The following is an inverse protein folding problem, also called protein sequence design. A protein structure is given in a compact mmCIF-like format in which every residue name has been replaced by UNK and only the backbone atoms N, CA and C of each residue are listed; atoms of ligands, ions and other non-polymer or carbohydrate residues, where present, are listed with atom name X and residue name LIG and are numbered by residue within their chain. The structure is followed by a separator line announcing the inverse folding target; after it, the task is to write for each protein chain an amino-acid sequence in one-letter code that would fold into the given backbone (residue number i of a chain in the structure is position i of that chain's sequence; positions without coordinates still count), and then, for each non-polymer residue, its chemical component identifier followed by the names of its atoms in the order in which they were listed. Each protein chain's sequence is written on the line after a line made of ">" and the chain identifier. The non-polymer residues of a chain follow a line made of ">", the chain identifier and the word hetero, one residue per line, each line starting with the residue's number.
data_IF_507442543593
#
_entry.id   IF_507442543593
#
_cell.length_a   1.000
_cell.length_b   1.000
_cell.length_c   1.000
_cell.angle_alpha   90.00
_cell.angle_beta   90.00
_cell.angle_gamma   90.00
#
_symmetry.space_group_name_H-M   'P 1'
#
loop_
_entity.id
_entity.type
_entity.pdbx_description
1 polymer ?
#
# COMPACT_ATOMS: atom_id res chain seq x y z
N UNK A 1 2.42 44.17 33.53
CA UNK A 1 2.90 43.04 34.22
C UNK A 1 1.51 41.51 34.43
N UNK A 2 0.98 41.70 35.30
CA UNK A 2 0.17 40.83 35.67
C UNK A 2 -0.68 40.31 34.37
N UNK A 3 -1.12 41.04 33.51
CA UNK A 3 -2.31 40.61 32.47
C UNK A 3 -1.61 39.43 31.15
N UNK A 4 0.20 39.92 31.31
CA UNK A 4 0.67 39.41 30.18
C UNK A 4 0.99 37.97 30.80
N UNK A 5 1.19 37.38 32.24
CA UNK A 5 1.19 36.47 32.80
C UNK A 5 0.07 35.80 32.75
N UNK A 6 -0.97 36.09 33.16
CA UNK A 6 -2.49 35.45 33.15
C UNK A 6 -3.09 35.21 32.10
N UNK A 7 -2.29 35.67 30.67
CA UNK A 7 -2.85 35.09 29.14
C UNK A 7 -1.87 33.63 28.56
N UNK A 8 -0.24 34.13 29.16
CA UNK A 8 0.25 32.83 28.63
C UNK A 8 0.08 31.66 29.79
N UNK A 9 -0.59 31.91 31.17
CA UNK A 9 -0.96 30.72 31.66
C UNK A 9 -2.60 30.19 31.44
N UNK A 10 -3.31 30.84 30.99
CA UNK A 10 -4.66 30.67 30.23
C UNK A 10 -4.38 29.76 28.95
N UNK A 11 -3.58 30.08 28.11
CA UNK A 11 -3.00 29.18 26.96
C UNK A 11 -2.22 28.03 27.21
N UNK A 12 -1.30 28.19 28.35
CA UNK A 12 -0.47 27.06 28.77
C UNK A 12 -1.49 25.84 29.62
N UNK A 13 -2.71 26.42 30.45
CA UNK A 13 -3.67 25.34 30.95
C UNK A 13 -4.77 24.77 29.97
N UNK A 14 -5.02 25.46 28.38
CA UNK A 14 -5.40 25.12 27.33
C UNK A 14 -4.37 24.38 26.94
N UNK A 15 -3.45 24.53 26.52
CA UNK A 15 -2.44 23.48 25.75
C UNK A 15 -2.25 22.39 26.37
N UNK A 16 -2.06 22.55 27.76
CA UNK A 16 -1.81 20.98 28.75
C UNK A 16 -3.15 20.70 28.62
N UNK A 17 -4.17 20.92 28.87
CA UNK A 17 -5.56 20.10 28.62
C UNK A 17 -5.71 19.28 26.98
N UNK A 18 -5.27 20.02 25.91
CA UNK A 18 -5.07 19.46 24.88
C UNK A 18 -4.47 17.86 24.49
N UNK A 19 -3.29 18.54 25.23
CA UNK A 19 -2.12 17.58 25.37
C UNK A 19 -2.88 16.18 26.38
N UNK A 20 -3.69 16.77 27.52
CA UNK A 20 -4.02 15.28 28.63
C UNK A 20 -4.94 14.64 27.78
N UNK A 21 -5.79 15.28 27.09
CA UNK A 21 -7.48 15.01 26.37
C UNK A 21 -6.66 14.21 25.07
N UNK A 22 -5.92 14.55 24.06
CA UNK A 22 -5.00 13.12 23.53
C UNK A 22 -4.16 12.40 23.95
N UNK A 23 -3.22 12.41 25.25
CA UNK A 23 -3.30 11.11 25.97
C UNK A 23 -4.08 10.40 26.74
N UNK A 24 -5.42 10.90 27.10
CA UNK A 24 -6.69 9.88 27.80
C UNK A 24 -7.17 9.41 26.05
N UNK A 25 -6.89 9.98 25.39
CA UNK A 25 -7.86 9.23 23.95
C UNK A 25 -6.79 8.08 23.65
N UNK A 26 -5.55 8.29 23.57
CA UNK A 26 -4.34 7.22 23.24
C UNK A 26 -4.41 5.91 24.16
N UNK A 27 -4.72 6.49 25.38
CA UNK A 27 -4.70 5.69 26.73
C UNK A 27 -6.22 4.56 27.19
N UNK A 28 -7.07 5.22 25.92
CA UNK A 28 -8.52 4.76 25.90
C UNK A 28 -7.97 3.60 24.98
N UNK A 29 -7.69 4.17 24.01
CA UNK A 29 -7.68 2.94 22.90
C UNK A 29 -6.59 2.17 23.01
N UNK A 30 -5.54 2.09 23.88
CA UNK A 30 -4.47 1.08 24.44
C UNK A 30 -5.35 0.53 25.12
N UNK A 31 -5.81 0.51 26.33
CA UNK A 31 -6.52 -0.12 27.23
C UNK A 31 -7.58 -0.99 26.70
N UNK A 32 -8.15 -0.40 25.66
CA UNK A 32 -9.38 -0.93 24.64
C UNK A 32 -8.51 -2.54 24.32
N UNK A 33 -7.23 -2.01 23.62
CA UNK A 33 -6.86 -3.27 22.74
C UNK A 33 -6.58 -3.99 23.87
N UNK A 34 -5.87 -3.88 24.98
CA UNK A 34 -5.29 -4.97 26.28
C UNK A 34 -6.66 -5.50 26.83
N UNK A 35 -7.34 -4.77 26.49
CA UNK A 35 -8.76 -5.66 27.27
C UNK A 35 -9.39 -6.83 25.99
N UNK A 36 -9.37 -6.54 25.18
CA UNK A 36 -9.96 -7.25 24.26
C UNK A 36 -8.82 -8.38 23.90
N UNK A 37 -7.44 -8.05 23.63
CA UNK A 37 -6.24 -9.63 24.44
C UNK A 37 -6.44 -10.11 25.28
N UNK A 38 -6.62 -9.27 26.66
CA UNK A 38 -7.08 -10.56 27.92
C UNK A 38 -8.86 -11.50 27.59
N UNK A 39 -9.41 -10.43 27.06
CA UNK A 39 -10.70 -10.71 26.59
C UNK A 39 -10.89 -12.22 25.72
N UNK A 40 -10.02 -12.20 24.89
CA UNK A 40 -9.90 -12.89 23.74
C UNK A 40 -8.86 -14.28 24.00
N UNK A 41 -7.67 -14.39 25.28
CA UNK A 41 -6.47 -14.77 25.39
C UNK A 41 -5.52 -14.56 24.28
N UNK A 42 -5.79 -13.66 23.17
CA UNK A 42 -4.96 -13.64 21.91
C UNK A 42 -3.83 -12.45 22.20
N UNK A 43 -2.76 -12.71 21.84
CA UNK A 43 -2.04 -11.51 21.75
C UNK A 43 -1.88 -10.85 20.62
N UNK A 44 -2.53 -10.81 19.72
CA UNK A 44 -3.42 -10.38 18.28
C UNK A 44 -4.67 -10.88 18.75
N UNK A 45 -5.49 -9.97 18.72
CA UNK A 45 -6.92 -10.48 18.87
C UNK A 45 -7.94 -10.05 17.16
N UNK A 46 -6.89 -9.36 16.85
CA UNK A 46 -7.48 -9.42 15.09
C UNK A 46 -6.25 -8.88 14.69
N UNK A 47 -6.27 -10.21 12.97
CA UNK A 47 -5.33 -10.01 12.62
C UNK A 47 -6.50 -9.25 11.11
N UNK A 48 -4.98 -8.92 10.00
CA UNK A 48 -5.43 -8.57 8.57
C UNK A 48 -5.04 -9.79 7.45
N UNK A 49 -5.48 -10.33 6.70
CA UNK A 49 -5.15 -11.28 5.34
C UNK A 49 -4.24 -10.48 4.40
N UNK A 50 -2.92 -10.75 4.21
CA UNK A 50 -2.14 -10.56 3.75
C UNK A 50 -2.00 -11.20 2.28
N UNK A 51 -2.59 -12.52 2.32
CA UNK A 51 -1.92 -12.86 0.71
C UNK A 51 -3.10 -14.12 0.64
N UNK A 52 -3.09 -14.86 -0.76
CA UNK A 52 -4.62 -15.69 -1.46
C UNK A 52 -4.33 -17.40 -0.81
N UNK A 53 -3.50 -17.60 0.43
CA UNK A 53 -3.37 -19.35 0.72
C UNK A 53 -4.59 -19.84 0.78
N UNK A 54 -5.38 -18.64 1.64
CA UNK A 54 -7.13 -19.27 2.30
C UNK A 54 -7.81 -19.11 1.14
N UNK A 55 -7.45 -18.69 -0.27
CA UNK A 55 -8.80 -18.82 -1.06
C UNK A 55 -9.34 -20.23 -1.52
N UNK A 56 -10.48 -20.44 -1.22
CA UNK A 56 -11.29 -19.39 -1.20
C UNK A 56 -12.35 -18.94 0.10
N UNK A 57 -11.63 -19.34 1.41
CA UNK A 57 -12.13 -19.29 2.16
C UNK A 57 -11.72 -17.54 3.05
N UNK A 58 -10.72 -17.23 3.05
CA UNK A 58 -10.61 -15.54 3.06
C UNK A 58 -9.90 -15.44 2.15
N UNK A 59 -9.80 -14.21 1.61
CA UNK A 59 -9.20 -13.41 0.52
C UNK A 59 -8.28 -12.20 1.35
N UNK A 60 -7.61 -11.86 0.57
CA UNK A 60 -6.42 -10.56 1.00
C UNK A 60 -7.59 -9.02 1.06
N UNK A 61 -7.06 -9.05 2.20
CA UNK A 61 -7.73 -7.50 3.03
C UNK A 61 -9.05 -8.03 3.83
N UNK A 62 -9.36 -9.76 3.86
CA UNK A 62 -9.76 -9.73 5.11
C UNK A 62 -9.42 -9.41 6.86
N UNK A 63 -10.71 -9.33 7.37
CA UNK A 63 -10.26 -8.66 8.94
C UNK A 63 -10.18 -9.90 9.94
N UNK A 64 -9.81 -10.38 10.09
CA UNK A 64 -9.76 -11.72 11.47
C UNK A 64 -10.18 -11.54 12.59
N UNK A 65 -11.11 -11.85 13.43
CA UNK A 65 -11.53 -11.79 14.70
C UNK A 65 -10.99 -13.15 15.45
N UNK A 66 -10.35 -13.61 16.28
CA UNK A 66 -9.49 -13.84 17.07
C UNK A 66 -10.17 -14.80 18.09
N UNK A 67 -9.64 -15.93 18.69
CA UNK A 67 -10.11 -16.33 19.90
C UNK A 67 -9.15 -17.12 20.15
N UNK A 68 -8.90 -17.28 21.59
CA UNK A 68 -8.00 -18.49 22.08
C UNK A 68 -8.18 -18.90 23.52
N UNK A 69 -9.28 -18.96 23.94
CA UNK A 69 -9.72 -19.62 25.33
C UNK A 69 -9.63 -20.98 25.27
N UNK A 70 -10.25 -21.32 23.78
CA UNK A 70 -10.39 -22.77 23.65
C UNK A 70 -9.48 -23.57 23.50
N UNK A 71 -9.64 -24.98 24.78
CA UNK A 71 -8.42 -25.31 25.59
C UNK A 71 -7.90 -25.97 24.30
N UNK A 72 -8.60 -26.51 22.86
CA UNK A 72 -8.16 -27.25 21.62
C UNK A 72 -8.67 -26.95 20.35
N UNK A 73 -7.82 -27.11 19.72
CA UNK A 73 -8.02 -26.71 18.05
C UNK A 73 -8.80 -28.09 17.51
N UNK A 74 -9.70 -27.74 16.56
CA UNK A 74 -9.90 -28.94 16.07
C UNK A 74 -9.66 -29.28 14.69
N UNK A 75 -9.86 -30.17 13.84
CA UNK A 75 -9.83 -30.34 12.54
C UNK A 75 -10.52 -29.42 11.75
N UNK A 76 -10.12 -28.35 10.93
CA UNK A 76 -11.05 -27.82 9.67
C UNK A 76 -11.11 -26.77 9.98
N UNK A 77 -10.92 -26.29 11.89
CA UNK A 77 -10.75 -25.12 12.13
C UNK A 77 -9.62 -24.14 11.32
N UNK A 78 -10.04 -22.81 11.65
CA UNK A 78 -8.90 -21.86 10.86
C UNK A 78 -7.99 -21.49 12.04
N UNK A 79 -6.84 -21.14 12.32
CA UNK A 79 -5.71 -21.24 13.21
C UNK A 79 -5.15 -19.83 12.91
N UNK A 80 -4.46 -18.78 13.37
CA UNK A 80 -3.51 -17.40 13.21
C UNK A 80 -2.33 -18.39 14.41
N UNK A 81 -0.96 -18.55 13.52
CA UNK A 81 0.36 -18.74 14.69
C UNK A 81 1.46 -18.33 13.68
N UNK A 82 2.21 -18.27 15.23
CA UNK A 82 3.73 -17.63 14.69
C UNK A 82 4.61 -18.65 14.67
N UNK A 83 5.42 -18.47 13.75
CA UNK A 83 6.66 -19.25 13.38
C UNK A 83 7.62 -18.75 13.81
N UNK A 84 8.55 -19.78 15.13
CA UNK A 84 10.01 -18.88 15.04
C UNK A 84 10.75 -18.22 13.72
N UNK A 85 11.27 -17.12 14.52
CA UNK A 85 11.76 -16.58 13.22
C UNK A 85 11.71 -16.13 12.05
N UNK A 86 10.37 -15.63 12.09
CA UNK A 86 9.41 -15.00 11.25
C UNK A 86 8.65 -14.04 11.76
N UNK A 87 8.56 -12.93 11.37
CA UNK A 87 7.93 -11.83 12.32
C UNK A 87 6.44 -11.48 11.62
N UNK A 88 5.90 -12.11 10.64
CA UNK A 88 4.43 -12.27 9.87
C UNK A 88 3.61 -14.06 10.66
N UNK A 89 2.67 -13.60 11.19
CA UNK A 89 1.83 -14.74 11.79
C UNK A 89 1.42 -15.15 10.28
N UNK A 90 0.83 -16.95 10.44
CA UNK A 90 0.93 -17.85 8.97
C UNK A 90 -1.40 -17.89 9.63
N UNK A 91 -1.90 -17.97 8.45
CA UNK A 91 -3.56 -18.11 9.12
C UNK A 91 -3.53 -19.57 7.82
N UNK A 92 -3.72 -20.76 8.51
CA UNK A 92 -4.20 -21.82 7.88
C UNK A 92 -5.37 -22.63 8.66
N UNK A 93 -5.62 -23.53 7.68
CA UNK A 93 -6.49 -24.63 8.32
C UNK A 93 -6.04 -25.93 9.29
N UNK A 94 -6.47 -25.97 10.24
CA UNK A 94 -6.24 -27.46 10.62
C UNK A 94 -6.47 -28.91 9.65
N UNK A 95 -5.29 -29.86 9.70
CA UNK A 95 -5.69 -30.55 9.08
C UNK A 95 -5.98 -31.94 9.62
N UNK A 96 -5.16 -31.59 10.58
CA UNK A 96 -4.57 -33.22 11.73
C UNK A 96 -4.36 -32.77 12.79
N UNK A 97 -4.43 -33.15 13.64
CA UNK A 97 -3.71 -33.24 15.01
C UNK A 97 -3.10 -34.56 15.57
N UNK A 98 -2.68 -34.03 16.81
CA UNK A 98 -1.75 -35.24 17.22
C UNK A 98 -1.65 -35.34 18.49
N UNK A 99 -1.53 -36.22 19.39
CA UNK A 99 -1.35 -36.32 20.71
C UNK A 99 0.14 -35.88 21.28
N UNK A 100 0.78 -34.81 22.06
CA UNK A 100 1.49 -34.69 22.82
C UNK A 100 2.76 -35.30 22.36
N UNK A 101 4.07 -34.94 21.85
CA UNK A 101 4.91 -36.22 21.87
C UNK A 101 5.94 -35.24 22.18
N UNK A 102 7.30 -35.95 23.07
CA UNK A 102 8.11 -35.69 24.12
C UNK A 102 9.56 -35.65 23.42
N UNK A 103 9.88 -34.44 23.28
CA UNK A 103 10.84 -33.78 22.04
C UNK A 103 12.09 -34.78 21.95
N UNK A 104 12.51 -35.25 23.24
CA UNK A 104 13.86 -36.43 23.78
C UNK A 104 13.42 -37.30 23.41
N UNK A 105 12.25 -38.13 24.00
CA UNK A 105 12.13 -39.64 23.63
C UNK A 105 11.21 -40.07 22.57
N UNK A 106 10.79 -39.46 21.79
CA UNK A 106 9.48 -39.45 20.71
C UNK A 106 8.72 -40.17 21.17
N UNK A 107 8.17 -40.56 22.13
CA UNK A 107 6.92 -41.50 23.23
C UNK A 107 6.26 -40.34 23.35
N UNK A 108 4.87 -41.15 23.24
CA UNK A 108 3.43 -40.19 23.47
C UNK A 108 3.58 -40.25 25.28
N UNK A 109 3.52 -38.78 25.41
CA UNK A 109 3.64 -38.44 26.79
C UNK A 109 2.15 -39.85 27.39
N UNK A 110 2.53 -40.66 28.22
CA UNK A 110 1.66 -41.04 28.93
C UNK A 110 0.90 -40.73 30.31
N UNK A 111 -0.37 -40.26 30.15
CA UNK A 111 -0.59 -39.96 31.04
C UNK A 111 -2.20 -40.87 31.43
N UNK A 112 -2.41 -40.90 32.64
CA UNK A 112 -2.97 -42.23 33.31
C UNK A 112 -4.79 -42.47 32.30
N UNK A 113 -5.39 -43.83 32.37
CA UNK A 113 -6.07 -43.49 31.88
C UNK A 113 -7.77 -43.30 31.85
N UNK A 114 -7.63 -41.75 32.62
CA UNK A 114 -8.87 -40.62 33.28
C UNK A 114 -8.91 -39.94 32.56
N UNK A 115 -7.40 -39.12 31.93
CA UNK A 115 -7.34 -37.72 31.20
C UNK A 115 -7.68 -37.99 29.67
N UNK A 116 -8.84 -36.46 29.53
CA UNK A 116 -9.03 -36.40 27.86
C UNK A 116 -7.99 -36.27 27.25
N UNK A 117 -7.45 -37.27 25.93
CA UNK A 117 -6.00 -36.58 25.42
C UNK A 117 -6.06 -35.93 25.06
N UNK A 118 -5.72 -34.83 25.17
CA UNK A 118 -5.50 -33.32 24.54
C UNK A 118 -4.20 -33.21 23.37
N UNK A 119 -5.42 -33.41 22.13
CA UNK A 119 -4.65 -33.37 20.98
C UNK A 119 -3.97 -32.26 20.58
N UNK A 120 -2.28 -31.81 21.02
CA UNK A 120 -1.91 -30.32 21.44
C UNK A 120 -0.82 -29.85 20.05
N UNK A 121 -0.69 -31.20 19.70
CA UNK A 121 0.00 -31.18 18.03
C UNK A 121 -0.77 -31.12 16.88
N UNK A 122 -0.43 -29.86 16.11
CA UNK A 122 -1.72 -29.31 15.42
C UNK A 122 -0.22 -29.56 13.75
N UNK A 123 -1.26 -29.91 12.92
CA UNK A 123 -0.64 -29.59 11.21
C UNK A 123 -1.55 -29.04 10.44
N UNK A 124 -1.34 -27.92 9.97
CA UNK A 124 -1.54 -26.90 8.93
C UNK A 124 -1.68 -26.75 7.72
N UNK A 125 -2.56 -26.51 6.89
CA UNK A 125 -2.43 -26.42 5.23
C UNK A 125 -3.12 -25.32 4.94
N UNK A 126 -2.71 -24.34 4.27
CA UNK A 126 -3.57 -23.30 3.29
C UNK A 126 -4.55 -23.40 2.86
N UNK A 127 -5.61 -23.58 2.30
CA UNK A 127 -7.00 -23.82 1.33
C UNK A 127 -6.61 -23.98 0.21
N UNK A 128 -5.88 -22.87 -0.19
CA UNK A 128 -5.49 -23.14 -2.02
C UNK A 128 -3.77 -23.37 -2.24
N UNK A 129 -3.42 -23.89 -1.41
CA UNK A 129 -2.07 -24.79 -1.28
C UNK A 129 -2.11 -25.64 -1.65
N UNK A 130 -0.80 -26.46 -2.44
CA UNK A 130 -0.89 -28.09 -2.67
C UNK A 130 -0.33 -28.82 -1.91
N UNK A 131 0.39 -28.37 -1.10
CA UNK A 131 0.94 -29.38 -0.06
C UNK A 131 0.75 -28.79 1.39
N UNK A 132 0.91 -29.20 2.55
CA UNK A 132 1.22 -28.84 3.85
C UNK A 132 2.11 -27.94 4.52
N UNK A 133 1.56 -27.84 5.36
CA UNK A 133 2.88 -26.63 6.30
C UNK A 133 4.28 -26.55 6.81
N UNK A 134 4.67 -27.95 6.55
CA UNK A 134 5.79 -28.23 6.96
C UNK A 134 6.66 -27.70 6.80
N UNK A 135 7.10 -26.96 5.74
CA UNK A 135 8.33 -26.76 4.82
C UNK A 135 8.44 -24.96 5.84
N UNK A 136 6.63 -24.23 6.19
CA UNK A 136 7.20 -23.26 6.49
C UNK A 136 7.12 -23.11 7.64
N UNK A 137 7.36 -24.35 8.69
CA UNK A 137 7.56 -24.19 10.24
C UNK A 137 9.20 -24.22 10.36
N UNK A 138 9.00 -23.82 11.74
CA UNK A 138 10.91 -23.81 12.32
C UNK A 138 11.46 -24.73 11.67
N UNK A 139 13.20 -24.21 11.78
CA UNK A 139 13.89 -25.55 11.48
C UNK A 139 13.99 -26.75 12.44
N UNK A 140 13.64 -27.91 11.58
CA UNK A 140 13.35 -29.10 13.13
C UNK A 140 12.11 -28.94 13.51
N UNK A 141 10.99 -28.70 13.31
CA UNK A 141 9.65 -28.76 13.72
C UNK A 141 8.60 -29.13 12.60
N UNK A 142 8.02 -30.09 13.09
CA UNK A 142 7.01 -31.02 12.01
C UNK A 142 5.70 -30.60 12.32
N UNK A 143 5.86 -29.95 13.92
CA UNK A 143 4.04 -29.77 14.20
C UNK A 143 4.16 -28.49 14.87
N UNK A 144 2.82 -27.94 14.92
CA UNK A 144 2.82 -26.23 15.94
C UNK A 144 2.01 -27.16 17.21
N UNK A 145 2.71 -26.43 18.55
CA UNK A 145 2.04 -26.89 19.59
C UNK A 145 0.82 -25.33 19.67
N UNK A 146 -0.70 -25.98 19.89
CA UNK A 146 -1.47 -25.30 20.64
C UNK A 146 -1.19 -24.44 21.59
N UNK A 147 -0.53 -24.30 22.71
CA UNK A 147 -0.02 -23.34 23.39
C UNK A 147 1.26 -22.74 22.97
N UNK A 148 1.92 -22.96 22.18
CA UNK A 148 3.22 -22.03 22.18
C UNK A 148 2.82 -21.08 21.01
N UNK A 149 2.46 -22.07 19.83
CA UNK A 149 2.57 -21.38 18.77
C UNK A 149 1.43 -20.89 18.19
N UNK A 150 0.14 -21.14 18.86
CA UNK A 150 -1.44 -20.61 17.91
C UNK A 150 -1.33 -19.45 18.89
N UNK A 151 -1.74 -18.49 17.87
CA UNK A 151 -2.25 -17.06 18.60
C UNK A 151 -3.60 -17.25 19.00
N UNK A 152 -4.51 -18.23 18.35
CA UNK A 152 -5.96 -17.94 18.05
C UNK A 152 -6.48 -19.10 16.78
N UNK A 153 -7.31 -19.26 17.14
CA UNK A 153 -8.45 -19.87 16.02
C UNK A 153 -9.78 -18.80 15.86
N UNK A 154 -9.92 -18.40 14.21
CA UNK A 154 -10.68 -17.64 13.50
C UNK A 154 -12.49 -17.60 14.08
N UNK A 155 -12.65 -16.82 14.55
CA UNK A 155 -14.37 -17.04 14.84
C UNK A 155 -15.15 -16.24 14.44
N UNK A 156 -14.46 -15.23 13.13
CA UNK A 156 -15.56 -13.92 12.41
C UNK A 156 -14.41 -13.25 11.89
N UNK A 157 -14.89 -12.47 10.77
CA UNK A 157 -14.17 -11.94 9.68
C UNK A 157 -15.71 -10.64 9.31
N UNK A 158 -14.41 -9.75 8.58
CA UNK A 158 -14.71 -8.80 7.85
C UNK A 158 -14.46 -8.05 6.72
N UNK A 159 -14.93 -8.79 5.67
CA UNK A 159 -14.28 -8.93 4.05
C UNK A 159 -13.87 -7.47 3.67
N UNK A 160 -12.77 -7.01 3.39
CA UNK A 160 -12.35 -6.02 2.61
C UNK A 160 -11.63 -5.19 3.52
N UNK A 161 -12.31 -5.07 5.03
CA UNK A 161 -12.03 -4.38 5.51
C UNK A 161 -10.39 -4.04 5.97
N UNK A 162 -9.80 -4.66 6.17
CA UNK A 162 -8.22 -4.92 5.86
C UNK A 162 -7.79 -4.34 5.18
N UNK A 163 -7.76 -3.93 3.83
CA UNK A 163 -7.43 -3.20 2.80
C UNK A 163 -7.08 -1.55 3.39
N UNK A 164 -7.85 -0.87 4.28
CA UNK A 164 -7.56 0.14 5.07
C UNK A 164 -6.37 -0.11 5.44
N UNK A 165 -6.42 -1.02 7.05
CA UNK A 165 -5.15 -1.11 7.25
C UNK A 165 -3.76 -1.51 6.58
N UNK A 166 -4.18 -2.41 5.21
CA UNK A 166 -3.12 -2.90 4.22
C UNK A 166 -2.29 -1.16 3.82
N UNK A 167 -3.10 -0.20 3.04
CA UNK A 167 -2.65 0.70 2.57
C UNK A 167 -2.23 1.64 3.41
N UNK A 168 -2.77 1.88 4.75
CA UNK A 168 -1.96 2.25 5.88
C UNK A 168 -0.60 1.95 6.39
N UNK A 169 -0.37 0.36 6.36
CA UNK A 169 1.14 0.08 6.53
C UNK A 169 1.97 -0.45 5.19
N UNK A 170 1.91 -0.98 4.58
CA UNK A 170 2.33 -1.30 3.08
C UNK A 170 3.02 -0.42 2.46
N UNK A 171 2.34 1.23 2.53
CA UNK A 171 2.95 2.62 1.54
C UNK A 171 2.70 3.35 2.42
N UNK A 172 3.51 3.46 3.80
CA UNK A 172 3.40 5.12 4.06
C UNK A 172 3.99 6.15 3.60
N UNK A 173 5.39 5.39 2.49
CA UNK A 173 5.89 6.52 1.75
C UNK A 173 5.52 6.75 0.74
N UNK A 174 4.21 6.65 0.34
CA UNK A 174 2.97 6.49 -0.78
C UNK A 174 2.45 7.99 -0.32
N UNK A 175 2.15 7.77 0.34
CA UNK A 175 1.75 8.92 1.80
C UNK A 175 2.23 10.35 1.87
N UNK A 176 3.83 10.03 2.02
CA UNK A 176 4.74 11.16 1.92
C UNK A 176 4.94 11.69 0.96
N UNK A 177 5.61 10.46 -0.19
CA UNK A 177 5.99 10.92 -1.08
C UNK A 177 4.63 12.06 -2.35
N UNK A 178 2.89 11.68 -2.13
CA UNK A 178 2.33 12.94 -2.06
C UNK A 178 1.91 13.91 -1.37
N UNK A 179 2.57 13.56 0.09
CA UNK A 179 2.22 15.14 1.08
C UNK A 179 3.65 16.14 0.33
N UNK A 180 4.31 15.37 0.22
CA UNK A 180 5.28 16.13 0.14
C UNK A 180 6.00 16.95 -1.46
N UNK A 181 4.54 16.35 -2.69
CA UNK A 181 4.70 17.22 -3.50
C UNK A 181 3.42 17.91 -3.73
N UNK A 182 2.56 17.71 -2.52
CA UNK A 182 1.35 18.78 -2.30
C UNK A 182 2.07 19.90 -1.76
N UNK A 183 2.65 19.85 -0.38
CA UNK A 183 3.51 20.78 0.06
C UNK A 183 4.44 21.56 -0.47
N UNK A 184 5.31 20.98 -1.57
CA UNK A 184 6.32 21.36 -2.23
C UNK A 184 6.36 20.89 -4.04
N UNK A 185 5.74 21.25 -4.51
CA UNK A 185 5.82 21.04 -6.21
C UNK A 185 6.31 21.62 -6.70
N UNK A 186 7.01 20.92 -7.90
CA UNK A 186 7.69 21.57 -8.91
C UNK A 186 7.18 22.43 -9.35
N UNK A 187 7.97 23.77 -9.94
CA UNK A 187 7.87 24.55 -10.59
C UNK A 187 6.45 24.54 -12.13
N UNK A 188 5.55 25.11 -11.66
CA UNK A 188 4.41 24.56 -12.87
C UNK A 188 3.78 23.59 -12.74
N UNK A 189 3.29 22.75 -11.32
CA UNK A 189 3.04 21.45 -11.54
C UNK A 189 2.23 21.68 -9.81
N UNK A 190 1.10 21.15 -10.01
CA UNK A 190 0.40 20.87 -9.08
C UNK A 190 -0.43 19.19 -9.08
N UNK A 191 -0.63 19.39 -8.23
CA UNK A 191 -0.93 17.61 -7.54
C UNK A 191 -2.47 16.97 -6.95
N UNK A 192 -3.04 16.93 -7.67
CA UNK A 192 -3.87 16.31 -6.35
C UNK A 192 -4.20 14.90 -6.92
N UNK A 193 -5.45 14.14 -5.48
CA UNK A 193 -5.67 12.48 -6.11
C UNK A 193 -6.76 13.16 -7.16
N UNK A 194 -7.12 12.19 -7.90
CA UNK A 194 -8.14 11.52 -8.69
C UNK A 194 -9.70 11.41 -7.88
N UNK A 195 -9.22 10.68 -6.48
CA UNK A 195 -10.29 10.14 -5.97
C UNK A 195 -9.46 10.27 -4.80
N UNK A 196 -10.21 10.41 -3.12
CA UNK A 196 -10.05 10.37 -1.73
C UNK A 196 -9.57 9.02 -1.73
N UNK A 197 -10.43 7.92 -2.27
CA UNK A 197 -10.35 6.70 -1.64
C UNK A 197 -9.23 5.87 -2.71
N UNK A 198 -8.41 6.39 -3.34
CA UNK A 198 -7.57 5.80 -4.22
C UNK A 198 -6.48 6.68 -4.38
N UNK A 199 -5.58 6.02 -3.93
CA UNK A 199 -4.56 6.64 -3.59
C UNK A 199 -3.42 6.45 -5.15
N UNK A 200 -3.68 5.42 -5.90
CA UNK A 200 -2.75 5.35 -6.93
C UNK A 200 -2.89 6.30 -7.94
N UNK A 201 -4.20 6.68 -8.07
CA UNK A 201 -4.77 7.56 -9.76
C UNK A 201 -4.85 8.81 -9.12
N UNK A 202 -3.39 9.87 -9.48
CA UNK A 202 -3.50 11.45 -9.73
C UNK A 202 -3.77 12.21 -10.31
N UNK A 203 -4.17 13.39 -10.34
CA UNK A 203 -4.31 14.29 -11.21
C UNK A 203 -3.13 15.80 -11.16
N UNK A 204 -2.81 15.60 -12.30
CA UNK A 204 -1.63 16.63 -12.23
C UNK A 204 -1.89 17.65 -13.57
N UNK A 205 -2.12 18.72 -12.54
CA UNK A 205 -1.99 19.64 -13.58
C UNK A 205 -0.56 20.76 -13.76
N UNK A 206 0.13 20.45 -15.03
CA UNK A 206 0.80 20.99 -15.76
C UNK A 206 0.69 22.24 -16.44
N UNK A 207 1.82 23.31 -16.19
CA UNK A 207 1.36 24.45 -16.88
C UNK A 207 2.21 24.45 -17.85
N UNK A 208 2.53 24.45 -19.62
CA UNK A 208 3.41 24.59 -20.50
C UNK A 208 4.40 25.28 -19.76
N UNK A 209 5.40 25.30 -20.03
CA UNK A 209 7.40 25.97 -19.62
C UNK A 209 7.12 27.38 -20.48
N UNK A 210 8.07 28.09 -20.32
CA UNK A 210 7.98 29.57 -20.25
C UNK A 210 9.13 29.18 -21.72
N UNK A 211 9.18 29.72 -22.70
CA UNK A 211 9.99 29.45 -24.24
C UNK A 211 9.53 27.94 -25.30
N UNK A 212 8.34 27.85 -24.73
CA UNK A 212 7.58 26.62 -25.68
C UNK A 212 6.06 27.39 -26.45
N UNK A 213 5.70 26.91 -27.03
CA UNK A 213 4.67 26.78 -28.13
C UNK A 213 3.22 26.30 -27.01
N UNK A 214 3.78 25.58 -26.05
CA UNK A 214 2.87 25.77 -25.04
C UNK A 214 2.44 26.58 -23.50
N UNK A 215 3.49 27.39 -23.77
CA UNK A 215 3.29 28.68 -22.74
C UNK A 215 1.84 29.17 -22.49
N UNK A 216 1.45 29.62 -21.41
CA UNK A 216 -0.20 30.19 -20.74
C UNK A 216 -0.95 28.96 -21.52
N UNK A 217 -0.54 27.56 -21.61
CA UNK A 217 -1.54 26.35 -21.40
C UNK A 217 -1.17 25.63 -19.84
N UNK A 218 -2.57 25.22 -20.16
CA UNK A 218 -2.75 24.33 -18.91
C UNK A 218 -3.05 23.03 -18.91
N UNK A 219 -2.36 21.99 -18.66
CA UNK A 219 -2.46 20.52 -19.44
C UNK A 219 -3.06 19.58 -18.30
N UNK A 220 -4.03 18.84 -18.43
CA UNK A 220 -4.43 17.72 -16.88
C UNK A 220 -3.32 16.53 -17.99
N UNK A 221 -2.32 16.13 -16.60
CA UNK A 221 -1.97 14.97 -16.93
C UNK A 221 -2.45 13.65 -15.86
N UNK A 222 -2.61 12.58 -16.36
CA UNK A 222 -2.81 11.65 -15.41
C UNK A 222 -1.52 10.67 -15.22
N UNK A 223 -1.46 10.30 -14.04
CA UNK A 223 -0.30 9.49 -13.43
C UNK A 223 -0.76 8.77 -12.69
N UNK A 224 -0.66 7.16 -13.02
CA UNK A 224 -1.06 6.42 -12.39
C UNK A 224 -0.34 5.15 -11.75
N UNK A 225 -0.40 4.87 -10.57
CA UNK A 225 1.02 3.84 -10.19
C UNK A 225 0.14 2.22 -9.26
N UNK A 226 1.19 1.53 -10.52
CA UNK A 226 0.79 0.52 -10.22
C UNK A 226 0.91 -0.13 -8.99
N UNK A 227 0.43 -1.19 -8.69
CA UNK A 227 0.12 -2.32 -7.29
C UNK A 227 1.82 -2.46 -7.22
N UNK A 228 2.75 -2.77 -8.52
CA UNK A 228 4.07 -3.16 -7.85
C UNK A 228 5.04 -1.80 -7.97
N UNK A 229 4.43 -0.87 -7.43
CA UNK A 229 5.43 0.08 -7.75
C UNK A 229 5.47 0.52 -6.09
N UNK A 230 7.13 0.90 -6.28
CA UNK A 230 8.36 1.26 -7.22
C UNK A 230 8.90 0.18 -7.86
N UNK A 231 8.42 -1.04 -7.96
CA UNK A 231 9.66 -1.89 -8.74
C UNK A 231 9.12 -1.83 -10.09
N UNK A 232 7.66 -1.44 -10.47
CA UNK A 232 7.71 -1.01 -11.71
C UNK A 232 7.45 0.19 -11.67
N UNK A 233 7.55 0.80 -12.75
CA UNK A 233 7.57 2.42 -12.85
C UNK A 233 6.03 2.81 -13.02
N UNK A 234 5.57 4.46 -12.53
CA UNK A 234 4.53 5.15 -13.28
C UNK A 234 4.03 4.99 -14.60
N UNK A 235 3.04 5.30 -14.81
CA UNK A 235 2.39 5.60 -15.95
C UNK A 235 1.84 6.70 -16.03
N UNK A 236 2.29 7.82 -17.19
CA UNK A 236 1.74 9.48 -17.39
C UNK A 236 1.24 9.47 -19.04
N UNK A 237 0.25 10.12 -18.36
CA UNK A 237 -0.39 10.28 -20.10
C UNK A 237 -1.16 11.76 -19.77
N UNK A 238 -1.35 11.90 -20.80
CA UNK A 238 -1.96 13.36 -21.14
C UNK A 238 -3.67 13.53 -21.39
N UNK A 239 -4.41 13.79 -20.53
CA UNK A 239 -5.73 13.79 -20.05
C UNK A 239 -6.95 15.25 -21.04
N UNK A 240 -5.81 16.29 -21.28
CA UNK A 240 -5.57 17.39 -22.07
C UNK A 240 -4.67 17.19 -23.61
N UNK A 241 -5.97 17.49 -24.43
CA UNK A 241 -5.22 17.27 -25.94
C UNK A 241 -3.72 17.95 -26.16
N UNK A 242 -2.92 17.77 -26.70
CA UNK A 242 -1.67 18.17 -26.76
C UNK A 242 -0.99 17.87 -28.23
N UNK A 243 0.07 18.58 -29.14
CA UNK A 243 0.36 18.22 -30.47
C UNK A 243 2.10 18.29 -30.11
N UNK A 244 2.13 17.25 -29.88
CA UNK A 244 3.66 17.05 -29.08
C UNK A 244 4.34 15.27 -29.96
N UNK A 245 5.53 15.74 -30.17
CA UNK A 245 6.08 14.42 -30.77
C UNK A 245 6.01 13.57 -30.21
N UNK A 246 6.42 13.11 -28.58
CA UNK A 246 6.34 12.35 -27.66
C UNK A 246 5.46 12.02 -26.86
N UNK A 247 4.10 12.32 -27.86
CA UNK A 247 2.82 12.17 -26.87
C UNK A 247 1.91 11.98 -27.90
N UNK A 248 1.07 10.78 -27.71
CA UNK A 248 0.10 10.10 -29.06
C UNK A 248 -0.83 11.09 -28.60
N UNK A 249 -1.43 11.39 -30.16
CA UNK A 249 -2.46 12.35 -30.50
C UNK A 249 -3.97 11.48 -30.61
N UNK A 250 -4.28 10.76 -29.72
CA UNK A 250 -5.22 9.87 -29.52
C UNK A 250 -5.75 10.40 -28.31
N UNK A 251 -7.63 9.97 -27.90
CA UNK A 251 -8.00 10.01 -26.63
C UNK A 251 -7.18 9.57 -25.23
N UNK A 252 -5.93 8.41 -25.54
CA UNK A 252 -5.22 7.99 -24.35
C UNK A 252 -4.09 8.94 -23.92
N UNK A 253 -3.33 9.68 -24.99
CA UNK A 253 -2.69 10.88 -24.80
C UNK A 253 -1.80 10.45 -24.09
N UNK A 254 -1.08 8.82 -24.16
CA UNK A 254 -0.07 8.09 -23.86
C UNK A 254 1.24 9.34 -24.01
N UNK A 255 2.26 9.40 -23.05
CA UNK A 255 3.57 9.60 -23.04
C UNK A 255 4.64 9.00 -23.24
N UNK A 256 5.62 8.37 -23.70
CA UNK A 256 6.77 8.05 -23.69
C UNK A 256 8.24 8.70 -22.94
N UNK A 257 8.01 8.50 -21.67
CA UNK A 257 9.27 8.89 -21.26
C UNK A 257 10.45 7.95 -20.56
N UNK A 258 11.50 8.00 -21.71
CA UNK A 258 12.82 7.12 -21.53
C UNK A 258 13.58 6.34 -19.93
N UNK A 259 12.88 7.60 -18.82
CA UNK A 259 13.34 6.82 -17.76
C UNK A 259 12.10 6.04 -17.21
N UNK A 260 11.42 6.22 -17.79
CA UNK A 260 9.47 4.98 -17.09
C UNK A 260 10.16 3.53 -17.97
N UNK A 261 10.88 3.02 -18.97
CA UNK A 261 11.35 2.33 -19.58
C UNK A 261 11.33 1.27 -18.69
N UNK A 262 10.89 -0.18 -18.76
CA UNK A 262 11.27 -1.20 -17.27
C UNK A 262 12.69 -1.21 -16.91
N UNK A 263 13.29 -1.30 -18.22
CA UNK A 263 15.05 -1.51 -18.11
C UNK A 263 15.46 -0.23 -17.78
N UNK A 264 15.02 0.99 -17.92
CA UNK A 264 15.80 2.13 -17.16
C UNK A 264 15.30 3.03 -16.02
N UNK A 265 14.34 1.81 -15.18
CA UNK A 265 13.68 2.92 -14.24
C UNK A 265 14.37 2.00 -13.09
N UNK A 266 14.50 3.24 -11.74
CA UNK A 266 15.01 3.05 -10.62
C UNK A 266 13.87 3.09 -9.52
N UNK A 267 13.56 2.15 -8.79
CA UNK A 267 12.27 2.24 -8.06
C UNK A 267 13.02 3.27 -6.60
N UNK A 268 14.11 3.52 -6.49
CA UNK A 268 14.76 5.27 -5.86
C UNK A 268 14.49 6.72 -6.42
N UNK A 269 13.71 6.61 -7.81
CA UNK A 269 13.51 7.67 -8.48
C UNK A 269 11.98 8.09 -8.08
N UNK A 270 12.54 9.71 -8.13
CA UNK A 270 10.93 10.22 -7.40
C UNK A 270 9.87 10.90 -8.01
N UNK A 271 8.71 10.65 -7.84
CA UNK A 271 7.46 11.18 -8.37
C UNK A 271 7.92 12.80 -9.36
N UNK A 272 8.12 13.26 -8.53
CA UNK A 272 8.58 14.85 -8.89
C UNK A 272 9.65 14.78 -9.89
N UNK A 273 10.64 14.24 -9.90
CA UNK A 273 11.61 13.98 -11.07
C UNK A 273 11.16 13.67 -12.38
N UNK A 274 10.02 12.64 -12.07
CA UNK A 274 9.01 12.05 -13.36
C UNK A 274 8.33 13.35 -13.79
N UNK A 275 7.26 13.77 -13.20
CA UNK A 275 6.79 15.29 -13.43
C UNK A 275 7.81 16.14 -14.46
N UNK A 276 8.91 16.68 -13.53
CA UNK A 276 9.78 17.38 -14.20
C UNK A 276 10.65 17.18 -15.40
N UNK A 277 11.25 15.86 -15.51
CA UNK A 277 11.46 15.16 -16.88
C UNK A 277 9.90 15.69 -17.91
N UNK A 278 8.88 15.35 -17.79
CA UNK A 278 7.73 15.05 -18.44
C UNK A 278 7.62 16.79 -19.05
N UNK A 279 7.38 17.86 -17.87
CA UNK A 279 7.50 18.85 -18.31
C UNK A 279 9.02 19.86 -19.10
N UNK A 280 9.90 18.77 -19.09
CA UNK A 280 11.45 19.36 -19.66
C UNK A 280 10.67 19.07 -21.41
N UNK A 281 9.99 17.92 -21.60
CA UNK A 281 10.21 16.99 -23.07
C UNK A 281 9.30 18.65 -23.86
N UNK A 282 8.51 19.00 -22.80
CA UNK A 282 7.38 19.87 -23.35
C UNK A 282 8.29 21.45 -24.15
N UNK A 283 9.59 21.90 -23.40
CA UNK A 283 10.19 22.64 -23.32
C UNK A 283 11.63 21.54 -24.49
N UNK A 284 11.84 20.90 -24.69
CA UNK A 284 12.77 20.33 -25.85
C UNK A 284 12.52 19.03 -26.21
N UNK A 285 11.46 18.72 -26.80
CA UNK A 285 11.22 17.55 -27.19
C UNK A 285 12.45 16.89 -28.09
N UNK A 286 11.98 15.50 -28.12
CA UNK A 286 12.84 14.21 -28.26
C UNK A 286 12.20 13.59 -29.50
N UNK A 287 13.01 13.83 -30.85
CA UNK A 287 12.51 13.74 -31.83
C UNK A 287 12.72 12.20 -32.63
N UNK A 288 13.90 11.60 -31.76
CA UNK A 288 14.50 10.38 -32.12
C UNK A 288 13.19 9.00 -31.39
N UNK A 289 13.15 9.86 -30.25
CA UNK A 289 12.06 8.77 -29.63
C UNK A 289 10.82 8.99 -29.23
N UNK A 290 10.28 9.70 -30.41
CA UNK A 290 9.58 10.23 -31.06
C UNK A 290 7.86 8.84 -30.68
N UNK A 291 6.87 8.68 -30.75
CA UNK A 291 5.63 8.45 -30.37
C UNK A 291 4.77 8.86 -31.98
N UNK A 292 4.96 10.26 -32.42
CA UNK A 292 3.92 10.31 -33.52
C UNK A 292 5.31 11.15 -34.21
N UNK A 293 5.36 10.07 -35.22
CA UNK A 293 6.47 10.17 -36.30
C UNK A 293 6.38 11.66 -37.26
N UNK A 294 5.47 12.19 -37.58
CA UNK A 294 4.72 12.81 -38.74
C UNK A 294 5.09 14.20 -37.81
N UNK A 295 4.68 14.23 -36.19
CA UNK A 295 4.55 15.39 -35.12
C UNK A 295 6.38 15.33 -35.59
N UNK A 296 7.05 14.70 -35.25
CA UNK A 296 8.84 14.33 -35.03
C UNK A 296 9.31 15.25 -36.65
N UNK A 297 8.72 14.37 -37.29
CA UNK A 297 9.34 14.95 -38.86
C UNK A 297 9.20 16.58 -39.38
N UNK A 298 7.86 16.73 -38.74
CA UNK A 298 7.19 18.26 -39.01
C UNK A 298 8.65 19.19 -37.87
N UNK A 299 8.59 18.64 -36.57
CA UNK A 299 9.50 19.51 -35.63
C UNK A 299 11.06 19.58 -36.54
N UNK A 300 11.65 18.41 -36.71
CA UNK A 300 13.24 18.72 -37.42
C UNK A 300 12.64 19.37 -38.77
N UNK A 301 12.06 18.97 -39.66
CA UNK A 301 11.92 19.79 -41.28
C UNK A 301 11.55 21.24 -41.25
N UNK A 302 10.31 21.87 -40.23
CA UNK A 302 9.43 22.97 -40.56
C UNK A 302 9.41 23.18 -38.75
N UNK A 303 9.87 23.59 -38.72
CA UNK A 303 10.20 24.45 -36.72
C UNK A 303 8.91 25.11 -36.52
N UNK A 304 8.74 26.22 -37.71
CA UNK A 304 7.47 27.30 -37.72
C UNK A 304 6.31 27.12 -37.48
N UNK A 305 5.82 26.03 -38.06
CA UNK A 305 4.70 25.40 -38.71
C UNK A 305 4.11 24.74 -37.44
N UNK A 306 5.14 24.04 -37.14
CA UNK A 306 5.15 23.16 -35.56
C UNK A 306 4.73 24.29 -34.64
N UNK A 307 5.62 25.15 -34.33
CA UNK A 307 5.17 25.83 -33.61
C UNK A 307 3.98 26.72 -33.35
N UNK A 308 3.58 27.23 -34.61
CA UNK A 308 2.46 27.15 -35.06
C UNK A 308 1.33 26.68 -34.41
N UNK A 309 0.98 25.20 -34.83
CA UNK A 309 0.13 24.40 -34.99
C UNK A 309 -0.21 24.10 -33.08
N UNK A 310 1.05 23.98 -32.61
CA UNK A 310 1.07 23.71 -31.14
C UNK A 310 0.86 24.46 -30.13
N UNK A 311 1.17 26.21 -30.70
CA UNK A 311 0.41 27.04 -29.76
C UNK A 311 -1.13 27.03 -29.81
N UNK A 312 -1.71 27.12 -31.39
CA UNK A 312 -3.57 26.65 -32.07
C UNK A 312 -3.55 25.79 -31.09
N UNK A 313 -3.27 24.68 -30.85
CA UNK A 313 -3.52 23.30 -30.02
C UNK A 313 -3.69 24.04 -28.00
N UNK A 314 -2.36 24.42 -27.78
CA UNK A 314 -2.67 24.73 -26.97
C UNK A 314 -3.70 26.18 -26.32
N UNK A 315 -4.04 26.75 -27.31
CA UNK A 315 -4.89 27.75 -27.00
C UNK A 315 -6.35 27.36 -27.38
N UNK A 316 -6.36 26.00 -28.13
CA UNK A 316 -7.81 24.96 -27.83
C UNK A 316 -8.30 24.29 -26.78
N UNK A 317 -7.39 23.72 -26.57
CA UNK A 317 -7.25 22.55 -25.67
C UNK A 317 -6.67 22.52 -24.06
N UNK A 318 -5.92 24.22 -24.21
CA UNK A 318 -5.44 24.28 -22.66
C UNK A 318 -5.48 25.47 -22.07
N UNK A 319 -6.67 26.24 -22.70
CA UNK A 319 -7.36 27.55 -22.47
C UNK A 319 -7.85 28.05 -21.37
N UNK A 320 -8.36 26.69 -20.78
CA UNK A 320 -9.40 26.87 -19.49
C UNK A 320 -9.41 25.60 -19.01
N UNK A 321 -9.75 25.53 -17.18
CA UNK A 321 -9.97 27.08 -16.65
C UNK A 321 -9.28 27.11 -15.38
#
# INVERSE_FOLDING_TARGET
>A
MLSFLSSNLSNARQSLAQVLNFALVLSTAFMMWKGLSVFTASSSPVVVVLSGSMEPAFQRGDLLFLWNRSPRAEVGEIVVYNVRGKDIPIVHRVVRTFPEIEPKTKKVKEISASSPIPNNMLLTKGDNNIADDTELYARGQDHLNREEDIVGSVRGYIPMVGYVTILLSEHPWLKTELAELMESPPEGITVELANESDFYQWKVYMEGPEGSPYHNGRFLVKLSLPTEYPFKPPSVSFGTKIYHPNVTNDDKGSMCLGMLRPDEWKPSSKIAGVLQFARQLLLEPMPDDAVEGRIADQYKNDRARYDELAKEWTRKYASTA
#
